data_IF_865763047057
#
_entry.id   IF_865763047057
#
_cell.length_a   1.000
_cell.length_b   1.000
_cell.length_c   1.000
_cell.angle_alpha   90.00
_cell.angle_beta   90.00
_cell.angle_gamma   90.00
#
_symmetry.space_group_name_H-M   'P 1'
#
loop_
_entity.id
_entity.type
_entity.pdbx_description
1 polymer ?
#
# COMPACT_ATOMS: atom_id res chain seq x y z
N UNK A 1 61.69 44.06 32.67
CA UNK A 1 62.22 43.16 32.43
C UNK A 1 61.57 41.96 31.56
N UNK A 2 60.88 42.20 30.10
CA UNK A 2 61.95 42.33 28.83
C UNK A 2 62.85 40.98 29.16
N UNK A 3 62.08 40.47 28.07
CA UNK A 3 62.45 39.57 26.85
C UNK A 3 61.21 38.48 26.13
N UNK A 4 60.90 38.62 25.20
CA UNK A 4 61.22 38.67 23.81
C UNK A 4 61.52 37.39 23.34
N UNK A 5 60.84 36.50 22.76
CA UNK A 5 61.09 36.36 21.17
C UNK A 5 59.85 36.03 20.52
N UNK A 6 59.89 36.75 19.46
CA UNK A 6 59.51 36.59 17.92
C UNK A 6 59.43 35.11 17.70
N UNK A 7 58.45 34.47 16.33
CA UNK A 7 58.21 34.26 15.10
C UNK A 7 56.90 34.68 14.66
N UNK A 8 57.27 35.41 13.47
CA UNK A 8 56.59 35.72 12.07
C UNK A 8 56.21 34.54 11.48
N UNK A 9 54.56 33.99 10.85
CA UNK A 9 54.58 34.30 9.33
C UNK A 9 52.95 34.07 9.36
N UNK A 10 52.62 34.63 8.66
CA UNK A 10 51.01 34.49 7.32
C UNK A 10 50.87 32.94 7.36
N UNK A 11 49.58 32.19 7.05
CA UNK A 11 49.18 31.47 6.75
C UNK A 11 47.99 32.37 5.44
N UNK A 12 48.41 32.33 4.63
CA UNK A 12 47.31 32.95 3.70
C UNK A 12 46.34 31.97 3.30
N UNK A 13 45.08 32.57 2.83
CA UNK A 13 44.43 31.71 2.46
C UNK A 13 44.03 30.99 1.44
N UNK A 14 43.95 29.72 1.41
CA UNK A 14 43.51 28.90 0.73
C UNK A 14 42.35 28.19 0.92
N UNK A 15 41.16 29.09 0.14
CA UNK A 15 40.02 28.48 -0.45
C UNK A 15 40.83 27.96 -1.44
N UNK A 16 40.80 26.83 -1.53
CA UNK A 16 40.60 25.53 -2.88
C UNK A 16 39.57 25.48 -3.40
N UNK A 17 39.10 26.73 -4.73
CA UNK A 17 38.19 26.31 -5.49
C UNK A 17 38.19 24.88 -5.46
N UNK A 18 36.65 24.34 -5.07
CA UNK A 18 36.48 22.83 -5.69
C UNK A 18 36.04 23.31 -7.19
N UNK A 19 36.71 23.47 -8.32
CA UNK A 19 36.37 23.19 -9.95
C UNK A 19 35.33 21.89 -9.41
N UNK A 20 33.86 22.04 -9.19
CA UNK A 20 32.94 21.05 -9.73
C UNK A 20 33.57 21.29 -11.12
N UNK A 21 34.02 20.49 -11.79
CA UNK A 21 33.80 20.20 -13.44
C UNK A 21 32.77 19.22 -13.49
N UNK A 22 31.28 20.21 -13.31
CA UNK A 22 30.20 19.93 -13.98
C UNK A 22 30.22 19.58 -15.24
N UNK A 23 31.09 18.12 -15.55
CA UNK A 23 30.60 17.56 -17.02
C UNK A 23 29.28 17.20 -16.72
N UNK A 24 28.56 17.86 -18.43
CA UNK A 24 27.13 17.95 -18.11
C UNK A 24 27.22 15.58 -18.43
N UNK A 25 26.31 15.60 -17.26
CA UNK A 25 26.01 13.61 -17.07
C UNK A 25 25.00 14.02 -17.76
N UNK A 26 25.27 12.87 -19.39
CA UNK A 26 24.15 12.93 -20.26
C UNK A 26 23.81 11.46 -19.87
N UNK A 27 22.01 12.13 -19.63
CA UNK A 27 21.23 11.17 -18.60
C UNK A 27 21.30 10.14 -20.09
N UNK A 28 21.56 8.80 -19.75
CA UNK A 28 21.20 7.68 -20.89
C UNK A 28 19.75 7.37 -20.78
N UNK A 29 19.11 7.57 -20.05
CA UNK A 29 17.57 7.71 -20.19
C UNK A 29 16.69 8.73 -19.52
N UNK A 30 15.80 9.65 -20.63
CA UNK A 30 15.42 10.57 -19.89
C UNK A 30 13.72 9.81 -19.88
N UNK A 31 13.39 9.81 -18.58
CA UNK A 31 11.39 9.58 -18.17
C UNK A 31 10.83 10.82 -18.80
N UNK A 32 10.46 10.54 -19.93
CA UNK A 32 9.42 11.16 -20.85
C UNK A 32 7.87 11.39 -20.50
N UNK A 33 7.99 12.46 -19.57
CA UNK A 33 6.10 12.19 -19.31
C UNK A 33 5.30 12.67 -20.36
N UNK A 34 4.10 11.58 -21.50
CA UNK A 34 3.52 12.01 -22.00
C UNK A 34 1.93 12.23 -21.70
N UNK A 35 1.79 12.61 -22.45
CA UNK A 35 0.20 12.98 -22.13
C UNK A 35 -0.63 11.69 -22.50
N UNK A 36 -1.70 11.68 -21.90
CA UNK A 36 -2.59 10.28 -21.22
C UNK A 36 -2.62 10.09 -23.23
N UNK A 37 -3.06 11.40 -24.26
CA UNK A 37 -4.01 10.75 -25.64
C UNK A 37 -2.95 10.33 -26.44
N UNK A 38 -1.47 10.69 -25.77
CA UNK A 38 -0.51 10.41 -26.96
C UNK A 38 0.48 9.21 -26.44
N UNK A 39 -0.25 8.19 -25.78
CA UNK A 39 0.38 7.28 -25.54
C UNK A 39 -0.19 6.31 -26.64
N UNK A 40 0.63 5.20 -27.14
CA UNK A 40 0.33 4.08 -28.15
C UNK A 40 -0.60 2.96 -28.10
N UNK A 41 -1.33 2.57 -28.68
CA UNK A 41 -2.38 1.72 -28.14
C UNK A 41 -1.98 0.19 -27.16
N UNK A 42 -0.75 -0.15 -27.48
CA UNK A 42 -0.28 -0.92 -26.69
C UNK A 42 0.54 -0.89 -25.59
N UNK A 43 0.52 0.56 -24.50
CA UNK A 43 1.02 1.03 -23.62
C UNK A 43 -0.57 1.06 -22.61
N UNK A 44 -1.02 0.75 -23.25
CA UNK A 44 -2.55 0.52 -22.26
C UNK A 44 -2.71 -0.47 -21.32
N UNK A 45 -2.57 -0.84 -20.17
CA UNK A 45 -2.82 -1.13 -19.51
C UNK A 45 -3.66 -0.80 -18.23
N UNK A 46 -4.76 -0.33 -19.04
CA UNK A 46 -5.85 0.38 -18.79
C UNK A 46 -7.12 0.16 -19.66
N UNK A 47 -6.88 -0.95 -20.73
CA UNK A 47 -7.75 -1.61 -21.41
C UNK A 47 -8.75 -2.43 -20.36
N UNK A 48 -8.15 -3.21 -19.47
CA UNK A 48 -8.38 -4.01 -19.20
C UNK A 48 -9.28 -3.40 -17.62
N UNK A 49 -9.04 -2.45 -16.99
CA UNK A 49 -9.88 -1.33 -16.07
C UNK A 49 -10.87 -1.04 -17.00
N UNK A 50 -12.03 -1.33 -16.19
CA UNK A 50 -13.32 -0.90 -16.62
C UNK A 50 -13.78 -0.05 -15.78
N UNK A 51 -13.80 0.32 -15.15
CA UNK A 51 -14.16 1.32 -14.00
C UNK A 51 -13.15 2.61 -13.37
N UNK A 52 -13.46 3.75 -12.87
CA UNK A 52 -12.10 4.62 -12.15
C UNK A 52 -12.17 3.37 -11.15
N UNK A 53 -12.80 2.69 -10.63
CA UNK A 53 -12.39 2.20 -9.42
C UNK A 53 -11.20 1.56 -9.84
N UNK A 54 -11.32 0.45 -10.96
CA UNK A 54 -10.38 -0.31 -11.52
C UNK A 54 -8.98 0.44 -11.86
N UNK A 55 -9.07 1.74 -12.35
CA UNK A 55 -8.17 2.41 -12.99
C UNK A 55 -7.21 3.29 -12.02
N UNK A 56 -7.93 2.92 -10.68
CA UNK A 56 -7.30 3.08 -9.61
C UNK A 56 -6.52 2.24 -9.00
N UNK A 57 -7.06 0.96 -9.11
CA UNK A 57 -6.00 -0.85 -9.04
C UNK A 57 -5.43 -0.45 -9.81
N UNK A 58 -5.50 -0.65 -10.93
CA UNK A 58 -4.44 -1.07 -11.68
C UNK A 58 -3.36 -0.51 -11.39
N UNK A 59 -3.62 1.30 -10.75
CA UNK A 59 -2.14 2.42 -10.81
C UNK A 59 -1.43 1.72 -9.47
N UNK A 60 -2.55 1.36 -8.45
CA UNK A 60 -1.50 0.92 -7.06
C UNK A 60 -0.99 -0.46 -7.34
N UNK A 61 -1.55 -1.23 -8.05
CA UNK A 61 -0.78 -2.56 -8.70
C UNK A 61 0.53 -2.22 -9.53
N UNK A 62 0.80 -1.39 -10.43
CA UNK A 62 1.66 -1.05 -11.28
C UNK A 62 2.73 -0.38 -10.09
N UNK A 63 1.93 0.72 -8.84
CA UNK A 63 3.55 1.26 -8.67
C UNK A 63 3.32 1.04 -7.29
N UNK A 64 2.99 -0.63 -7.01
CA UNK A 64 3.82 -1.32 -5.75
C UNK A 64 5.22 -0.54 -5.81
N UNK A 65 6.23 -1.05 -5.81
CA UNK A 65 7.35 -1.22 -5.86
C UNK A 65 7.63 0.38 -5.57
N UNK A 66 7.41 1.17 -6.01
CA UNK A 66 7.79 2.68 -5.80
C UNK A 66 6.34 3.44 -4.77
N UNK A 67 5.73 2.67 -4.63
CA UNK A 67 4.66 3.41 -2.94
C UNK A 67 4.69 2.65 -1.91
N UNK A 68 5.40 1.18 -1.65
CA UNK A 68 5.34 0.81 -0.47
C UNK A 68 7.38 0.49 0.22
N UNK A 69 7.14 0.68 1.18
CA UNK A 69 8.27 0.33 1.71
C UNK A 69 9.43 1.79 1.26
N UNK A 70 8.67 2.97 0.79
CA UNK A 70 9.47 4.05 0.51
C UNK A 70 8.84 5.58 1.54
N UNK A 71 9.68 6.66 1.21
CA UNK A 71 9.49 7.82 2.04
C UNK A 71 8.12 8.59 1.62
N UNK A 72 7.47 8.18 0.38
CA UNK A 72 6.20 8.48 -0.08
C UNK A 72 5.00 7.58 0.54
N UNK A 73 5.15 6.76 0.68
CA UNK A 73 4.28 5.84 1.20
C UNK A 73 2.88 6.16 1.90
N UNK A 74 3.04 6.80 3.48
CA UNK A 74 1.80 7.53 3.46
C UNK A 74 1.05 9.04 2.84
N UNK A 75 1.99 9.83 2.28
CA UNK A 75 1.24 10.61 1.69
C UNK A 75 1.06 10.41 0.19
N UNK A 76 0.99 9.55 -0.41
CA UNK A 76 0.53 9.15 -1.66
C UNK A 76 -0.73 7.93 -1.03
N UNK A 77 -0.85 7.25 -0.48
CA UNK A 77 -2.55 6.73 0.63
C UNK A 77 -3.19 7.89 0.85
N UNK A 78 -2.46 9.08 1.20
CA UNK A 78 -3.59 10.32 1.51
C UNK A 78 -4.19 11.02 0.37
N UNK A 79 -3.70 10.93 -0.36
CA UNK A 79 -4.44 11.79 -1.65
C UNK A 79 -5.42 10.67 -2.62
N UNK A 80 -5.92 9.84 -1.89
CA UNK A 80 -6.80 8.82 -2.16
C UNK A 80 -8.16 9.34 -2.55
N UNK A 81 -8.67 10.38 -2.86
CA UNK A 81 -9.97 10.89 -2.76
C UNK A 81 -10.35 11.21 -4.22
N UNK A 82 -11.85 10.91 -4.04
CA UNK A 82 -12.71 11.12 -5.63
C UNK A 82 -14.01 11.72 -5.73
N UNK A 83 -13.74 13.00 -4.93
CA UNK A 83 -15.28 13.81 -5.34
C UNK A 83 -16.25 13.67 -4.12
N UNK A 84 -15.70 13.28 -3.12
CA UNK A 84 -17.05 12.48 -2.06
C UNK A 84 -16.96 13.24 -1.10
N UNK A 85 -18.15 14.27 -0.95
CA UNK A 85 -18.27 15.19 0.51
C UNK A 85 -18.84 15.21 1.20
N UNK A 86 -18.92 13.85 1.56
CA UNK A 86 -19.87 12.96 2.83
C UNK A 86 -18.33 12.86 4.01
N UNK A 87 -19.11 12.52 4.98
CA UNK A 87 -17.76 12.24 6.16
C UNK A 87 -17.09 11.26 5.76
N UNK A 88 -15.78 11.36 5.72
CA UNK A 88 -14.56 10.18 5.08
C UNK A 88 -14.59 9.32 6.27
N UNK A 89 -14.72 7.81 5.76
CA UNK A 89 -15.18 6.89 6.86
C UNK A 89 -14.17 5.85 6.97
N UNK A 90 -13.57 5.36 7.98
CA UNK A 90 -12.71 4.32 8.11
C UNK A 90 -12.84 3.16 8.61
N UNK A 91 -12.26 2.13 8.94
CA UNK A 91 -12.28 1.02 9.47
C UNK A 91 -11.73 1.15 10.60
N UNK A 92 -12.40 1.34 12.22
CA UNK A 92 -11.12 1.20 13.08
C UNK A 92 -11.35 -0.27 13.68
N UNK A 93 -10.17 -0.76 13.12
CA UNK A 93 -9.77 -2.44 13.81
C UNK A 93 -9.77 -2.61 15.24
N UNK A 94 -8.79 -1.39 15.98
CA UNK A 94 -9.03 -1.57 17.41
C UNK A 94 -10.05 -2.59 17.67
N UNK A 95 -10.94 -1.23 17.28
CA UNK A 95 -12.42 -2.52 18.10
C UNK A 95 -12.66 -3.37 17.95
N UNK A 96 -12.60 -3.87 16.76
CA UNK A 96 -12.75 -5.43 16.69
C UNK A 96 -11.66 -6.46 16.91
N UNK A 97 -10.77 -5.55 16.92
CA UNK A 97 -9.17 -6.35 17.79
C UNK A 97 -8.97 -6.82 19.18
N UNK A 98 -9.92 -5.61 19.63
CA UNK A 98 -9.49 -5.71 21.29
C UNK A 98 -10.73 -6.49 21.86
N UNK A 99 -11.59 -7.02 20.62
CA UNK A 99 -12.98 -7.70 20.85
C UNK A 99 -12.62 -9.03 21.46
N UNK A 100 -13.65 -9.64 22.39
CA UNK A 100 -13.64 -11.01 22.63
C UNK A 100 -14.55 -11.64 21.54
N UNK A 101 -15.32 -11.11 20.32
CA UNK A 101 -16.13 -11.71 19.39
C UNK A 101 -14.99 -11.70 17.88
N UNK A 102 -15.20 -12.86 16.81
CA UNK A 102 -14.73 -12.82 16.25
C UNK A 102 -14.50 -11.93 15.20
N UNK A 103 -13.54 -11.65 13.93
CA UNK A 103 -13.35 -10.41 13.37
C UNK A 103 -14.37 -10.52 12.39
N UNK A 104 -15.08 -11.55 12.17
CA UNK A 104 -16.21 -11.93 11.13
C UNK A 104 -17.57 -11.26 11.73
N UNK A 105 -17.37 -11.03 12.93
CA UNK A 105 -18.87 -10.47 14.04
C UNK A 105 -18.94 -9.10 13.92
N UNK A 106 -17.79 -7.95 13.64
CA UNK A 106 -17.83 -7.28 13.11
C UNK A 106 -18.47 -6.20 12.24
N UNK A 107 -19.44 -5.24 12.10
CA UNK A 107 -20.53 -4.81 11.17
C UNK A 107 -20.08 -4.43 9.99
N UNK A 108 -18.34 -4.27 9.73
CA UNK A 108 -17.64 -4.02 8.32
C UNK A 108 -18.23 -4.67 7.35
N UNK A 109 -18.50 -6.50 8.04
CA UNK A 109 -18.44 -7.82 7.15
C UNK A 109 -20.14 -8.06 7.03
N UNK A 110 -20.91 -6.94 7.64
CA UNK A 110 -22.17 -7.32 7.61
C UNK A 110 -22.73 -7.47 5.75
N UNK A 111 -23.76 -8.40 5.72
CA UNK A 111 -24.27 -8.84 4.56
C UNK A 111 -25.41 -7.46 3.62
N UNK A 112 -25.64 -6.61 4.84
CA UNK A 112 -26.84 -5.63 4.53
C UNK A 112 -25.97 -4.45 4.30
N UNK A 113 -25.92 -3.71 5.70
CA UNK A 113 -24.81 -1.93 5.90
C UNK A 113 -23.27 -2.39 5.85
N UNK A 114 -22.73 -3.33 5.52
CA UNK A 114 -21.27 -3.74 5.41
C UNK A 114 -20.72 -4.16 4.03
N UNK A 115 -19.61 -4.64 3.61
CA UNK A 115 -18.75 -5.27 2.30
C UNK A 115 -19.25 -6.75 2.05
N UNK A 116 -19.87 -7.43 3.19
CA UNK A 116 -20.25 -8.82 2.93
C UNK A 116 -18.98 -9.38 3.54
N UNK A 117 -19.63 -11.03 3.97
CA UNK A 117 -18.87 -11.91 4.35
C UNK A 117 -17.87 -12.87 4.12
N UNK A 118 -17.23 -13.30 4.54
CA UNK A 118 -15.71 -14.29 3.92
C UNK A 118 -16.34 -14.88 3.08
N UNK A 119 -14.81 -15.19 2.31
CA UNK A 119 -14.67 -16.16 0.82
C UNK A 119 -15.84 -17.47 1.60
N UNK A 120 -16.13 -18.46 0.00
CA UNK A 120 -16.53 -19.63 0.32
C UNK A 120 -15.85 -20.59 -0.29
N UNK A 121 -15.38 -21.25 0.22
CA UNK A 121 -14.49 -22.56 -0.49
C UNK A 121 -14.74 -23.20 -1.35
N UNK A 122 -13.68 -23.22 -2.29
CA UNK A 122 -13.58 -23.86 -3.60
C UNK A 122 -14.52 -23.08 -4.68
N UNK A 123 -14.66 -21.42 -4.76
CA UNK A 123 -15.47 -20.83 -5.69
C UNK A 123 -14.52 -20.29 -6.17
N UNK A 124 -13.44 -19.78 -5.83
CA UNK A 124 -12.05 -19.62 -6.61
C UNK A 124 -10.49 -20.51 -6.45
N UNK A 125 -10.48 -20.52 -7.60
CA UNK A 125 -9.07 -21.28 -7.69
C UNK A 125 -7.47 -20.08 -8.54
N UNK A 126 -6.69 -19.77 -7.73
CA UNK A 126 -5.28 -19.05 -7.85
C UNK A 126 -5.12 -19.50 -9.24
N UNK A 127 -5.27 -18.68 -10.63
CA UNK A 127 -4.80 -18.75 -11.59
C UNK A 127 -3.18 -18.99 -11.75
N UNK A 128 -3.00 -19.86 -13.21
CA UNK A 128 -1.32 -19.91 -13.39
C UNK A 128 -0.83 -18.64 -13.51
N UNK A 129 0.52 -19.00 -13.18
CA UNK A 129 1.42 -17.61 -13.19
C UNK A 129 2.54 -18.49 -13.70
N UNK A 130 3.36 -18.51 -14.98
CA UNK A 130 4.23 -18.92 -15.70
C UNK A 130 5.01 -17.92 -15.27
N UNK A 131 4.43 -16.38 -15.36
CA UNK A 131 5.78 -15.38 -15.37
C UNK A 131 6.06 -15.01 -14.03
N UNK A 132 5.37 -15.07 -13.31
CA UNK A 132 5.72 -14.96 -11.66
C UNK A 132 5.09 -13.81 -11.30
N UNK A 133 4.04 -13.15 -12.12
CA UNK A 133 3.64 -11.69 -11.80
C UNK A 133 2.21 -11.76 -11.04
N UNK A 134 2.04 -12.40 -9.99
CA UNK A 134 1.07 -12.75 -9.23
C UNK A 134 1.24 -12.18 -8.14
N UNK A 135 3.08 -12.17 -7.64
CA UNK A 135 3.31 -11.58 -6.48
C UNK A 135 2.55 -11.83 -5.15
N UNK A 136 1.65 -13.29 -5.23
CA UNK A 136 0.76 -13.76 -4.03
C UNK A 136 2.20 -14.56 -2.77
N UNK A 137 1.94 -13.91 -1.71
CA UNK A 137 2.61 -14.15 -0.69
C UNK A 137 2.17 -15.40 0.37
N UNK A 138 0.84 -15.14 0.02
CA UNK A 138 0.58 -16.39 1.12
C UNK A 138 -1.05 -17.03 0.05
N UNK A 139 -0.45 -18.13 -0.77
CA UNK A 139 -1.23 -18.56 -1.99
C UNK A 139 -2.49 -19.28 -0.79
N UNK A 140 -2.48 -19.35 0.17
CA UNK A 140 -3.62 -20.39 1.52
C UNK A 140 -4.50 -19.54 2.16
N UNK A 141 -4.06 -18.31 2.03
CA UNK A 141 -4.82 -16.95 2.25
C UNK A 141 -6.06 -16.47 1.22
N UNK A 142 -6.58 -17.39 0.09
CA UNK A 142 -7.44 -17.33 -1.20
C UNK A 142 -8.44 -18.38 -0.80
N UNK A 143 -9.57 -17.86 -0.09
CA UNK A 143 -10.30 -18.98 0.49
C UNK A 143 -11.23 -18.91 -0.47
N UNK A 144 -11.59 -17.72 -1.38
CA UNK A 144 -12.53 -18.04 -2.22
C UNK A 144 -14.31 -16.83 -2.49
N UNK A 145 -15.20 -17.05 -3.15
CA UNK A 145 -15.71 -16.04 -3.72
C UNK A 145 -16.41 -15.36 -2.47
N UNK A 146 -16.69 -13.98 -2.00
CA UNK A 146 -17.47 -13.39 -1.22
C UNK A 146 -19.00 -13.53 -1.85
N UNK A 147 -20.13 -13.89 -1.34
CA UNK A 147 -21.12 -14.29 -1.94
C UNK A 147 -22.47 -13.39 -1.06
N UNK A 148 -22.12 -12.61 -0.23
CA UNK A 148 -23.23 -12.18 0.42
C UNK A 148 -22.55 -10.40 0.52
N UNK A 149 -23.95 -9.94 0.87
CA UNK A 149 -22.96 -8.28 1.17
C UNK A 149 -23.14 -7.61 -1.11
N UNK A 150 -23.03 -6.13 -0.87
CA UNK A 150 -23.05 -5.13 -2.20
C UNK A 150 -22.21 -5.64 -2.89
N UNK A 151 -21.60 -6.29 -2.92
CA UNK A 151 -20.24 -6.91 -3.33
C UNK A 151 -19.96 -8.04 -4.16
N UNK A 152 -20.90 -8.69 -3.96
CA UNK A 152 -20.78 -10.17 -4.21
C UNK A 152 -20.80 -10.50 -5.78
N UNK A 153 -21.60 -9.59 -6.82
CA UNK A 153 -21.82 -9.69 -7.90
C UNK A 153 -20.69 -8.71 -8.66
N UNK A 154 -19.70 -8.74 -7.56
CA UNK A 154 -18.40 -7.41 -8.64
C UNK A 154 -17.75 -8.11 -9.56
N UNK A 155 -16.76 -7.74 -10.51
CA UNK A 155 -16.74 -8.61 -11.52
C UNK A 155 -15.09 -7.96 -11.39
N UNK A 156 -14.38 -8.62 -10.99
CA UNK A 156 -12.86 -8.00 -11.14
C UNK A 156 -11.94 -8.21 -12.20
N UNK A 157 -11.11 -7.69 -13.15
CA UNK A 157 -10.31 -7.84 -13.93
C UNK A 157 -9.24 -7.90 -13.88
N UNK A 158 -8.47 -7.56 -12.77
CA UNK A 158 -7.45 -7.06 -12.73
C UNK A 158 -6.81 -8.07 -11.17
N UNK A 159 -5.34 -8.16 -11.32
CA UNK A 159 -4.99 -9.36 -9.95
C UNK A 159 -5.04 -10.73 -10.94
N UNK A 160 -4.61 -11.67 -9.74
CA UNK A 160 -3.45 -11.57 -8.60
C UNK A 160 -2.04 -10.54 -9.57
N UNK A 161 -1.91 -9.59 -8.20
CA UNK A 161 -0.92 -8.90 -8.92
C UNK A 161 -0.97 -8.39 -9.92
N UNK A 162 -0.12 -8.61 -10.90
CA UNK A 162 0.02 -7.88 -11.83
C UNK A 162 -0.39 -8.93 -13.04
N UNK A 163 -1.30 -9.89 -13.05
CA UNK A 163 -2.14 -10.41 -13.75
C UNK A 163 -3.15 -9.86 -14.37
N UNK A 164 -3.76 -10.27 -15.58
CA UNK A 164 -5.31 -9.77 -15.97
C UNK A 164 -6.54 -10.75 -15.98
N UNK A 165 -6.80 -11.54 -14.85
CA UNK A 165 -7.98 -12.28 -14.63
C UNK A 165 -9.30 -11.49 -14.44
N UNK A 166 -10.33 -12.34 -15.07
CA UNK A 166 -11.69 -12.26 -14.59
C UNK A 166 -12.23 -13.06 -13.18
N UNK A 167 -12.23 -12.65 -12.37
CA UNK A 167 -12.96 -13.19 -11.20
C UNK A 167 -13.62 -12.65 -10.46
N UNK A 168 -14.35 -12.99 -9.17
CA UNK A 168 -14.98 -12.57 -8.60
C UNK A 168 -14.60 -11.94 -7.15
N UNK A 169 -15.13 -11.14 -6.20
CA UNK A 169 -14.41 -10.44 -5.32
C UNK A 169 -14.09 -11.88 -4.26
N UNK A 170 -12.44 -11.99 -4.02
CA UNK A 170 -12.01 -13.17 -3.23
C UNK A 170 -11.78 -12.26 -1.80
N UNK A 171 -11.88 -13.84 -0.79
CA UNK A 171 -11.67 -13.26 0.38
C UNK A 171 -11.38 -14.56 1.27
N UNK A 172 -10.31 -14.30 2.48
CA UNK A 172 -10.29 -15.16 3.45
C UNK A 172 -10.11 -14.40 4.43
N UNK A 173 -11.00 -14.40 5.15
CA UNK A 173 -10.84 -13.61 6.73
C UNK A 173 -9.74 -14.32 7.72
N UNK A 174 -8.47 -13.78 7.85
CA UNK A 174 -7.90 -14.86 9.13
C UNK A 174 -8.05 -14.03 10.40
N UNK A 175 -8.86 -15.08 11.09
CA UNK A 175 -9.01 -14.56 12.48
C UNK A 175 -7.50 -14.80 13.58
N UNK A 176 -6.64 -15.45 12.99
CA UNK A 176 -5.73 -15.41 13.71
C UNK A 176 -4.54 -14.49 13.50
N UNK A 177 -4.62 -13.53 12.94
CA UNK A 177 -4.20 -11.78 12.56
C UNK A 177 -4.76 -10.97 13.39
N UNK A 178 -6.05 -11.33 14.13
CA UNK A 178 -6.34 -9.80 14.69
C UNK A 178 -5.66 -9.62 15.93
N UNK A 179 -4.70 -10.42 16.52
CA UNK A 179 -3.76 -9.57 17.44
C UNK A 179 -3.13 -8.85 17.28
N UNK A 180 -2.34 -8.62 15.89
CA UNK A 180 -1.64 -7.43 15.57
C UNK A 180 -2.78 -6.22 15.01
N UNK A 181 -4.04 -6.24 15.03
CA UNK A 181 -5.02 -5.14 15.19
C UNK A 181 -6.06 -4.70 16.23
N UNK A 182 -5.02 -4.51 17.47
CA UNK A 182 -5.12 -4.18 18.69
C UNK A 182 -4.79 -2.40 18.91
N UNK A 183 -5.23 -2.11 20.03
CA UNK A 183 -4.76 -0.63 20.20
C UNK A 183 -3.60 -0.82 20.83
N UNK A 184 -3.43 -2.33 21.82
CA UNK A 184 -1.75 -1.90 22.39
C UNK A 184 -1.02 -2.06 21.19
N UNK A 185 -0.71 -2.63 20.02
CA UNK A 185 -0.01 -2.80 19.06
C UNK A 185 0.35 -1.09 18.42
N UNK A 186 -0.81 -0.69 17.96
CA UNK A 186 -0.90 0.82 17.11
C UNK A 186 -0.46 1.74 18.01
N UNK A 187 -0.31 2.01 20.01
CA UNK A 187 0.46 2.34 21.11
C UNK A 187 1.82 1.93 20.75
N UNK A 188 1.79 0.97 20.63
CA UNK A 188 3.74 0.14 20.69
C UNK A 188 3.93 0.82 19.50
N UNK A 189 3.70 0.44 17.88
CA UNK A 189 4.09 1.45 16.92
C UNK A 189 4.09 2.72 17.09
N UNK A 190 3.52 3.52 17.57
CA UNK A 190 3.50 4.93 17.49
C UNK A 190 4.95 5.11 18.28
N UNK A 191 5.39 4.80 19.74
CA UNK A 191 5.58 4.49 20.60
C UNK A 191 7.30 4.39 19.80
N UNK A 192 7.57 3.25 18.94
CA UNK A 192 8.57 2.54 18.58
C UNK A 192 9.34 3.62 17.51
N UNK A 193 8.22 4.62 16.85
CA UNK A 193 8.62 5.00 15.58
C UNK A 193 8.55 6.98 15.98
N UNK A 194 10.12 7.38 16.19
CA UNK A 194 10.12 8.84 16.77
C UNK A 194 10.40 9.40 15.30
N UNK A 195 11.18 9.30 14.59
CA UNK A 195 11.27 9.70 13.12
C UNK A 195 10.25 8.66 12.10
N UNK A 196 10.05 10.15 11.53
CA UNK A 196 9.46 9.51 10.17
C UNK A 196 9.86 8.37 9.36
N UNK A 197 11.10 8.06 9.21
CA UNK A 197 11.36 7.05 8.60
C UNK A 197 11.26 5.44 9.14
N UNK A 198 11.48 5.60 10.63
CA UNK A 198 10.99 4.53 11.22
C UNK A 198 9.64 4.13 11.20
N UNK A 199 8.76 5.07 11.56
CA UNK A 199 7.42 5.09 11.40
C UNK A 199 7.08 4.63 10.09
N UNK A 200 7.49 4.87 8.76
CA UNK A 200 6.24 4.33 7.64
C UNK A 200 6.72 3.32 7.02
N UNK A 201 8.24 2.55 7.58
CA UNK A 201 8.85 1.26 7.56
C UNK A 201 8.25 0.47 8.50
N UNK A 202 7.79 0.44 9.79
CA UNK A 202 7.16 -0.28 11.48
C UNK A 202 5.63 -0.15 10.47
N UNK A 203 5.42 0.81 10.33
CA UNK A 203 4.18 0.22 9.81
C UNK A 203 3.59 -0.25 8.66
N UNK A 204 4.27 -0.07 7.38
CA UNK A 204 4.18 -0.66 6.00
C UNK A 204 5.07 -2.23 6.05
N UNK A 205 5.48 -2.73 7.23
CA UNK A 205 5.95 -4.19 7.77
C UNK A 205 4.82 -5.08 7.44
N UNK A 206 4.77 -5.73 6.31
CA UNK A 206 4.07 -6.77 5.99
C UNK A 206 3.28 -7.81 7.37
N UNK A 207 4.41 -8.45 8.28
CA UNK A 207 3.89 -9.06 9.09
C UNK A 207 3.56 -8.74 10.76
N UNK A 208 4.50 -7.47 10.78
CA UNK A 208 4.76 -6.98 12.24
C UNK A 208 3.24 -5.67 12.30
N UNK A 209 3.67 -4.85 11.33
CA UNK A 209 3.15 -3.71 10.76
C UNK A 209 1.32 -3.72 10.79
N UNK A 210 0.86 -2.82 10.66
CA UNK A 210 -0.59 -2.38 11.27
C UNK A 210 -1.24 -2.61 9.29
N UNK A 211 -0.47 -1.90 8.72
CA UNK A 211 -0.86 -1.82 7.49
C UNK A 211 -0.95 -3.14 6.68
N UNK A 212 0.43 -4.56 6.36
CA UNK A 212 0.75 -5.36 6.15
C UNK A 212 -0.72 -5.97 6.84
N UNK A 213 -0.64 -6.17 8.29
CA UNK A 213 -1.21 -7.22 8.85
C UNK A 213 -2.74 -7.26 8.78
N UNK A 214 -2.92 -5.75 8.10
CA UNK A 214 -5.02 -5.89 8.09
C UNK A 214 -5.02 -6.16 6.77
N UNK A 215 -3.81 -6.30 5.74
CA UNK A 215 -4.07 -6.65 4.47
C UNK A 215 -4.05 -8.48 4.72
N UNK A 216 -3.47 -8.79 5.57
CA UNK A 216 -3.23 -10.35 5.85
C UNK A 216 -4.38 -10.79 6.73
N UNK A 217 -5.19 -10.18 7.61
CA UNK A 217 -6.47 -10.04 8.19
C UNK A 217 -7.57 -10.40 7.11
N UNK A 218 -7.56 -9.99 6.20
CA UNK A 218 -8.99 -9.75 4.82
C UNK A 218 -8.47 -10.84 4.41
N UNK A 219 -7.10 -10.98 3.31
CA UNK A 219 -6.70 -12.41 2.88
C UNK A 219 -7.59 -11.80 1.63
N UNK A 220 -7.09 -12.93 0.86
CA UNK A 220 -7.29 -13.08 -0.73
C UNK A 220 -6.67 -11.29 -1.48
N UNK A 221 -7.31 -10.33 -1.83
CA UNK A 221 -6.69 -8.96 -2.98
C UNK A 221 -7.57 -8.11 -2.62
N UNK A 222 -7.34 -7.18 -1.20
CA UNK A 222 -8.18 -6.81 -0.29
C UNK A 222 -7.51 -5.33 -1.13
N UNK A 223 -6.47 -5.58 -2.06
CA UNK A 223 -5.44 -4.07 -2.54
C UNK A 223 -6.95 -3.87 -3.64
N UNK A 224 -7.45 -4.35 -4.48
CA UNK A 224 -8.78 -4.32 -5.10
C UNK A 224 -9.74 -4.34 -4.78
N UNK A 225 -10.05 -4.25 -3.32
CA UNK A 225 -11.45 -4.28 -2.64
C UNK A 225 -12.19 -3.13 -2.24
N UNK A 226 -13.14 -2.25 -2.22
CA UNK A 226 -13.97 -1.25 -1.80
C UNK A 226 -13.25 -1.31 -0.02
N UNK A 227 -12.87 -2.32 0.36
CA UNK A 227 -12.11 -2.05 2.16
C UNK A 227 -10.78 -1.54 2.02
N UNK A 228 -10.52 -1.83 1.16
CA UNK A 228 -8.91 -1.10 0.16
C UNK A 228 -9.04 0.08 0.90
N UNK A 229 -10.23 1.56 1.09
CA UNK A 229 -10.19 2.58 1.19
C UNK A 229 -10.39 2.95 2.81
N UNK A 230 -11.57 1.53 3.20
CA UNK A 230 -11.87 1.76 4.68
C UNK A 230 -10.27 1.68 5.65
N UNK A 231 -9.64 0.23 4.96
CA UNK A 231 -7.82 0.28 6.12
C UNK A 231 -7.36 1.29 5.89
N UNK A 232 -6.58 1.99 4.26
CA UNK A 232 -6.04 2.88 4.12
C UNK A 232 -6.34 4.35 4.93
N UNK A 233 -8.10 4.92 4.84
CA UNK A 233 -8.44 5.62 5.63
C UNK A 233 -8.45 5.60 7.18
N UNK A 234 -7.67 4.41 7.81
CA UNK A 234 -7.33 4.71 9.31
C UNK A 234 -5.63 4.34 9.39
N UNK A 235 -5.15 4.23 8.44
CA UNK A 235 -3.72 4.14 8.34
C UNK A 235 -3.03 6.03 8.33
N UNK A 236 -4.29 6.56 7.65
CA UNK A 236 -3.99 8.24 7.60
C UNK A 236 -4.01 8.69 8.61
#
# INVERSE_FOLDING_TARGET
>A
MIKTLSLTASLLACFASVSVVNTPSTCSKIQVRREWRDLAIDQHTTRTATTRFEEFQATHIYLTERIHSVGQFLPWHRHLECGYHGPETFWDWTRDGNSNRPILGSPIFDPVTGFGGDGVPGTYTLPPDPDGLSSVPFPARWKGCVQDGPFNATVINLGPGRLLTKHCLVRDIVESWKFNMTSENVAKQMDASKPYEQFRVIIDNLVNGIHGSGHVLVGGEIQIHPLFYMHHSNLD
#
